data_IF_368035155881
#
_entry.id   IF_368035155881
#
_cell.length_a   1.000
_cell.length_b   1.000
_cell.length_c   1.000
_cell.angle_alpha   90.00
_cell.angle_beta   90.00
_cell.angle_gamma   90.00
#
_symmetry.space_group_name_H-M   'P 1'
#
loop_
_entity.id
_entity.type
_entity.pdbx_description
1 polymer ?
#
# COMPACT_ATOMS: atom_id res chain seq x y z
N UNK A 1 5.65 33.76 51.95
CA UNK A 1 4.54 32.85 51.84
C UNK A 1 4.86 31.60 52.68
N UNK A 2 4.43 31.45 53.93
CA UNK A 2 4.91 30.17 54.80
C UNK A 2 3.67 29.03 54.91
N UNK A 3 3.98 27.61 54.10
CA UNK A 3 3.41 26.50 54.09
C UNK A 3 2.38 26.57 55.46
N UNK A 4 1.02 26.11 55.74
CA UNK A 4 0.46 26.16 57.44
C UNK A 4 0.59 24.93 57.49
N UNK A 5 0.58 24.54 58.83
CA UNK A 5 0.56 23.60 59.88
C UNK A 5 -0.12 22.38 59.34
N UNK A 6 -0.97 22.76 58.36
CA UNK A 6 -2.12 21.26 57.41
C UNK A 6 -0.85 20.75 56.86
N UNK A 7 -0.19 21.93 55.71
CA UNK A 7 -0.07 21.15 54.64
C UNK A 7 1.80 20.39 54.91
N UNK A 8 2.04 20.35 55.66
CA UNK A 8 2.94 19.79 56.42
C UNK A 8 2.84 17.83 56.95
N UNK A 9 1.72 17.83 57.35
CA UNK A 9 1.15 16.28 57.70
C UNK A 9 0.41 15.63 56.59
N UNK A 10 0.26 16.25 55.37
CA UNK A 10 -0.33 15.45 54.25
C UNK A 10 0.64 15.10 53.76
N UNK A 11 1.97 15.50 53.48
CA UNK A 11 2.90 15.15 53.13
C UNK A 11 3.90 13.97 53.91
N UNK A 12 3.69 13.84 54.69
CA UNK A 12 3.84 12.40 55.68
C UNK A 12 3.48 11.34 55.49
N UNK A 13 2.19 10.96 54.99
CA UNK A 13 1.28 9.72 54.57
C UNK A 13 1.63 9.39 53.00
N UNK A 14 2.49 10.09 51.82
CA UNK A 14 2.88 9.93 50.65
C UNK A 14 3.90 9.64 50.67
N UNK A 15 5.27 8.97 51.85
CA UNK A 15 6.46 8.50 51.99
C UNK A 15 6.53 7.71 52.84
N UNK A 16 5.42 7.27 53.72
CA UNK A 16 5.62 6.39 54.85
C UNK A 16 5.02 5.09 54.50
N UNK A 17 5.80 3.94 54.23
CA UNK A 17 5.70 2.92 53.92
C UNK A 17 4.91 1.30 53.69
N UNK A 18 5.43 0.11 53.41
CA UNK A 18 5.85 -0.78 54.34
C UNK A 18 6.80 -1.64 53.08
N UNK A 19 7.94 -2.16 53.80
CA UNK A 19 8.65 -3.38 53.74
C UNK A 19 8.45 -4.57 54.04
N UNK A 20 8.08 -5.51 53.14
CA UNK A 20 7.83 -7.23 53.85
C UNK A 20 8.68 -7.79 52.75
N UNK A 21 9.75 -8.56 53.47
CA UNK A 21 9.95 -10.03 53.47
C UNK A 21 10.13 -10.84 52.17
N UNK A 22 11.88 -11.03 51.81
CA UNK A 22 11.96 -11.81 50.94
C UNK A 22 11.92 -13.58 51.54
N UNK A 23 11.75 -14.35 50.15
CA UNK A 23 12.22 -15.31 50.00
C UNK A 23 12.77 -15.08 49.09
N UNK A 24 14.31 -15.46 48.51
CA UNK A 24 15.12 -16.54 48.70
C UNK A 24 15.04 -18.08 48.02
N UNK A 25 15.64 -18.15 46.25
CA UNK A 25 16.17 -19.38 45.70
C UNK A 25 17.61 -19.10 45.50
N UNK A 26 17.93 -20.36 46.18
CA UNK A 26 19.34 -21.10 45.91
C UNK A 26 18.96 -22.42 45.46
N UNK A 27 19.50 -22.65 44.12
CA UNK A 27 19.99 -24.04 43.81
C UNK A 27 21.21 -23.92 42.90
N UNK A 28 22.29 -24.09 42.43
CA UNK A 28 23.14 -24.94 42.70
C UNK A 28 23.05 -25.91 41.75
N UNK A 29 23.83 -25.60 40.90
CA UNK A 29 24.99 -26.36 39.98
C UNK A 29 24.01 -27.48 39.25
N UNK A 30 23.79 -27.61 37.63
CA UNK A 30 25.11 -28.88 37.22
C UNK A 30 25.80 -27.96 35.86
N UNK A 31 27.03 -27.85 35.88
CA UNK A 31 28.08 -27.79 34.99
C UNK A 31 28.22 -29.48 33.69
N UNK A 32 28.09 -28.86 32.56
CA UNK A 32 29.55 -29.49 31.43
C UNK A 32 29.35 -28.89 30.56
N UNK A 33 30.30 -28.22 29.85
CA UNK A 33 31.49 -28.53 29.23
C UNK A 33 31.16 -29.10 27.61
N UNK A 34 31.10 -28.45 26.99
CA UNK A 34 31.98 -28.91 25.75
C UNK A 34 32.41 -27.41 24.94
N UNK A 35 33.66 -27.39 24.38
CA UNK A 35 34.03 -26.07 23.88
C UNK A 35 34.99 -26.41 22.46
N UNK A 36 35.08 -25.36 21.26
CA UNK A 36 35.86 -25.28 20.05
C UNK A 36 35.39 -26.13 19.76
N UNK A 37 35.33 -25.34 18.14
CA UNK A 37 36.48 -24.50 17.65
C UNK A 37 36.03 -23.63 15.73
N UNK A 38 36.74 -22.51 15.89
CA UNK A 38 36.80 -21.69 14.47
C UNK A 38 37.77 -22.53 13.15
N UNK A 39 37.33 -23.06 12.34
CA UNK A 39 38.15 -22.36 11.17
C UNK A 39 37.88 -22.55 9.72
N UNK A 40 37.68 -21.86 9.18
CA UNK A 40 37.65 -21.83 7.46
C UNK A 40 37.54 -23.27 6.41
N UNK A 41 37.33 -22.25 5.36
CA UNK A 41 36.41 -23.66 4.36
C UNK A 41 37.57 -24.17 3.52
N UNK A 42 37.12 -24.49 2.21
CA UNK A 42 37.93 -24.38 0.94
C UNK A 42 36.91 -24.39 -0.35
N UNK A 43 37.85 -23.48 -1.06
CA UNK A 43 37.65 -23.51 -2.29
C UNK A 43 37.01 -24.46 -2.95
N UNK A 44 36.38 -24.67 -4.24
CA UNK A 44 37.06 -25.37 -5.67
C UNK A 44 35.67 -25.45 -6.37
N UNK A 45 35.76 -24.30 -7.44
CA UNK A 45 35.38 -25.14 -8.98
C UNK A 45 35.07 -25.73 -9.95
N UNK A 46 34.12 -25.35 -10.87
CA UNK A 46 34.63 -24.92 -11.83
C UNK A 46 33.17 -24.98 -12.93
N UNK A 47 34.17 -24.51 -14.02
CA UNK A 47 32.83 -24.69 -15.76
C UNK A 47 32.04 -23.23 -16.25
N UNK A 48 32.46 -22.57 -17.33
CA UNK A 48 33.15 -22.42 -18.06
C UNK A 48 32.61 -22.55 -19.24
N UNK A 49 32.13 -21.64 -20.37
CA UNK A 49 32.60 -21.90 -21.68
C UNK A 49 32.56 -19.83 -22.02
N UNK A 50 33.35 -19.40 -22.83
CA UNK A 50 33.78 -18.78 -23.65
C UNK A 50 33.02 -18.50 -24.81
N UNK A 51 33.44 -17.44 -25.52
CA UNK A 51 34.09 -16.10 -25.39
C UNK A 51 33.98 -15.43 -26.78
N UNK A 52 34.64 -14.53 -26.41
CA UNK A 52 35.98 -13.97 -27.66
C UNK A 52 34.74 -12.99 -28.84
N UNK A 53 35.12 -11.56 -29.01
CA UNK A 53 35.43 -10.47 -29.68
C UNK A 53 36.60 -10.92 -30.86
N UNK A 54 37.27 -10.39 -31.57
CA UNK A 54 36.73 -9.51 -32.50
C UNK A 54 36.67 -9.96 -34.16
N UNK A 55 36.45 -8.28 -34.96
CA UNK A 55 36.51 -8.09 -36.53
C UNK A 55 35.94 -6.87 -37.33
N UNK A 56 36.74 -6.58 -37.55
CA UNK A 56 36.41 -5.60 -39.21
C UNK A 56 35.60 -6.13 -40.16
N UNK A 57 35.81 -4.91 -41.02
CA UNK A 57 35.54 -4.73 -42.62
C UNK A 57 34.82 -5.31 -43.96
N UNK A 58 34.48 -4.53 -44.26
CA UNK A 58 34.22 -4.48 -45.83
C UNK A 58 32.63 -5.27 -46.82
N UNK A 59 32.40 -4.89 -47.13
CA UNK A 59 31.96 -3.96 -48.52
C UNK A 59 30.64 -4.30 -49.12
N UNK A 60 30.36 -3.27 -50.04
CA UNK A 60 29.65 -3.27 -51.20
C UNK A 60 28.09 -3.94 -51.41
N UNK A 61 27.54 -3.15 -52.19
CA UNK A 61 26.48 -3.47 -53.04
C UNK A 61 25.04 -2.75 -52.63
N UNK A 62 24.87 -1.59 -53.24
CA UNK A 62 24.61 -0.76 -54.80
C UNK A 62 22.95 -0.43 -54.91
N UNK A 63 22.73 0.61 -55.06
CA UNK A 63 21.72 0.76 -56.07
C UNK A 63 20.13 1.03 -55.43
N UNK A 64 19.08 1.54 -55.51
CA UNK A 64 18.99 3.31 -56.56
C UNK A 64 17.94 4.23 -55.86
N UNK A 65 18.14 5.13 -55.64
CA UNK A 65 17.93 6.79 -56.24
C UNK A 65 16.93 6.97 -56.46
N UNK A 66 16.36 8.32 -55.76
CA UNK A 66 15.56 9.44 -56.19
C UNK A 66 14.15 9.19 -57.08
N UNK A 67 13.02 10.00 -56.11
CA UNK A 67 13.03 11.68 -56.26
C UNK A 67 12.83 11.60 -58.17
N UNK A 68 11.79 12.10 -58.09
CA UNK A 68 11.33 13.42 -58.93
C UNK A 68 10.07 14.10 -58.40
N UNK A 69 10.23 15.22 -57.88
CA UNK A 69 9.21 16.11 -58.43
C UNK A 69 8.67 16.48 -59.88
N UNK A 70 7.54 17.37 -59.97
CA UNK A 70 7.58 18.43 -61.55
C UNK A 70 6.59 18.56 -62.11
N UNK A 71 5.41 18.31 -62.10
CA UNK A 71 4.98 19.87 -63.05
C UNK A 71 4.92 19.34 -64.07
N UNK A 72 3.57 19.30 -64.88
CA UNK A 72 3.21 19.74 -66.10
C UNK A 72 1.39 20.36 -66.21
N UNK A 73 1.71 21.88 -66.64
CA UNK A 73 0.57 22.61 -66.94
C UNK A 73 -0.16 22.13 -68.35
N UNK A 74 -1.03 22.03 -68.87
CA UNK A 74 -1.57 22.42 -69.98
C UNK A 74 -1.05 22.23 -70.93
N UNK A 75 -2.27 21.56 -71.97
CA UNK A 75 -2.58 21.65 -73.37
C UNK A 75 -3.67 20.92 -73.72
N UNK A 76 -4.67 22.07 -74.43
CA UNK A 76 -5.64 21.14 -74.98
C UNK A 76 -5.68 20.83 -75.99
N UNK A 77 -6.69 19.90 -76.63
CA UNK A 77 -6.95 19.24 -78.18
C UNK A 77 -8.18 18.45 -78.34
N UNK A 78 -9.22 19.05 -79.30
CA UNK A 78 -10.34 19.07 -79.42
C UNK A 78 -11.26 17.83 -79.50
N UNK A 79 -12.44 18.16 -79.28
CA UNK A 79 -13.73 17.39 -79.48
C UNK A 79 -14.21 16.26 -80.60
N UNK A 80 -14.51 15.23 -79.97
CA UNK A 80 -15.14 14.53 -80.78
C UNK A 80 -16.16 13.80 -80.24
N UNK A 81 -17.51 14.22 -81.00
CA UNK A 81 -19.28 13.72 -80.43
C UNK A 81 -19.05 11.98 -80.64
N UNK A 82 -19.41 11.49 -79.75
CA UNK A 82 -20.19 10.09 -80.03
C UNK A 82 -21.25 9.12 -78.59
N UNK A 83 -22.22 10.02 -78.57
CA UNK A 83 -23.64 8.90 -78.45
C UNK A 83 -24.05 8.31 -77.06
N UNK A 84 -24.41 8.65 -76.49
CA UNK A 84 -25.67 7.68 -75.44
C UNK A 84 -26.37 7.15 -75.82
N UNK A 85 -26.66 6.11 -75.60
CA UNK A 85 -27.99 5.57 -75.29
C UNK A 85 -28.32 4.72 -74.03
N UNK A 86 -29.12 4.90 -73.21
CA UNK A 86 -30.29 4.33 -72.39
C UNK A 86 -29.34 3.79 -71.29
N UNK A 87 -29.85 4.31 -70.04
CA UNK A 87 -30.31 3.47 -68.89
C UNK A 87 -29.70 2.08 -68.72
N UNK A 88 -29.68 2.15 -67.11
CA UNK A 88 -29.99 1.55 -65.89
C UNK A 88 -28.94 1.54 -64.43
N UNK A 89 -29.63 0.88 -63.41
CA UNK A 89 -29.78 1.86 -62.76
C UNK A 89 -29.38 2.51 -61.25
N UNK A 90 -29.51 3.80 -60.99
CA UNK A 90 -28.71 3.74 -59.16
C UNK A 90 -28.85 2.85 -58.56
N UNK A 91 -28.06 2.33 -58.46
CA UNK A 91 -27.82 2.02 -57.04
C UNK A 91 -27.78 2.42 -56.17
N UNK A 92 -28.59 3.31 -55.55
CA UNK A 92 -29.02 3.61 -54.66
C UNK A 92 -29.32 2.52 -53.19
N UNK A 93 -27.58 2.81 -52.87
CA UNK A 93 -27.05 2.42 -51.82
C UNK A 93 -27.61 2.37 -50.44
N UNK A 94 -28.71 1.75 -50.37
CA UNK A 94 -30.01 1.73 -48.78
C UNK A 94 -28.95 1.31 -47.67
N UNK A 95 -27.78 1.90 -47.31
CA UNK A 95 -26.98 1.83 -46.32
C UNK A 95 -28.07 1.78 -45.21
N UNK A 96 -28.27 0.74 -44.63
CA UNK A 96 -29.07 0.07 -44.08
C UNK A 96 -29.15 0.53 -42.34
N UNK A 97 -30.05 1.52 -42.02
CA UNK A 97 -30.20 1.69 -40.81
C UNK A 97 -29.72 0.90 -39.64
N UNK A 98 -30.14 -0.73 -39.96
CA UNK A 98 -29.95 -1.36 -39.23
C UNK A 98 -28.46 -1.74 -38.76
N UNK A 99 -27.66 -1.47 -39.95
CA UNK A 99 -26.06 -1.59 -39.53
C UNK A 99 -25.74 -0.47 -38.97
N UNK A 100 -26.09 0.86 -38.81
CA UNK A 100 -25.73 1.90 -38.03
C UNK A 100 -26.04 2.05 -36.54
N UNK A 101 -27.60 1.09 -36.12
CA UNK A 101 -27.74 0.87 -35.13
C UNK A 101 -27.27 -0.40 -34.64
N UNK A 102 -26.80 -1.53 -35.01
CA UNK A 102 -25.50 -2.50 -34.44
C UNK A 102 -24.30 -1.67 -33.92
N UNK A 103 -24.20 -0.97 -34.96
CA UNK A 103 -22.43 -0.39 -34.85
C UNK A 103 -22.50 0.62 -33.30
N UNK A 104 -24.13 1.28 -33.19
CA UNK A 104 -23.80 2.18 -31.95
C UNK A 104 -24.16 1.29 -30.78
N UNK A 105 -24.61 0.30 -31.04
CA UNK A 105 -25.07 -0.22 -29.85
C UNK A 105 -23.48 -1.16 -29.26
N UNK A 106 -22.59 -1.75 -30.52
CA UNK A 106 -21.30 -2.38 -29.87
C UNK A 106 -20.86 -1.03 -29.02
N UNK A 107 -20.45 -0.40 -29.30
CA UNK A 107 -19.63 1.10 -29.14
C UNK A 107 -20.32 1.35 -27.88
N UNK A 108 -21.61 1.05 -27.68
CA UNK A 108 -22.36 1.61 -25.96
C UNK A 108 -22.07 0.23 -25.10
N UNK A 109 -21.80 -1.04 -26.06
CA UNK A 109 -21.53 -2.60 -24.80
C UNK A 109 -20.10 -1.98 -24.72
N UNK A 110 -19.12 -1.71 -25.49
CA UNK A 110 -17.99 -1.52 -25.43
C UNK A 110 -17.40 -0.62 -24.25
N UNK A 111 -18.06 0.52 -24.47
CA UNK A 111 -18.23 1.37 -23.35
C UNK A 111 -18.90 1.13 -21.98
N UNK A 112 -19.67 0.60 -21.73
CA UNK A 112 -20.35 -0.29 -20.72
C UNK A 112 -19.48 -1.13 -20.05
N UNK A 113 -18.45 -2.30 -20.76
CA UNK A 113 -17.78 -2.85 -20.58
C UNK A 113 -16.37 -2.74 -19.82
N UNK A 114 -15.72 -1.59 -20.78
CA UNK A 114 -14.84 -1.06 -20.19
C UNK A 114 -14.87 0.29 -18.87
N UNK A 115 -16.05 0.59 -18.79
CA UNK A 115 -16.75 1.42 -17.36
C UNK A 115 -16.64 0.45 -16.29
N UNK A 116 -17.16 -0.76 -16.69
CA UNK A 116 -16.99 -2.06 -15.53
C UNK A 116 -16.03 -2.58 -15.54
N UNK A 117 -15.27 -2.80 -16.00
CA UNK A 117 -14.09 -3.10 -15.89
C UNK A 117 -13.05 -2.20 -15.42
N UNK A 118 -13.21 -1.19 -15.60
CA UNK A 118 -12.33 0.31 -14.78
C UNK A 118 -12.96 -0.09 -13.15
N UNK A 119 -14.55 0.06 -12.92
CA UNK A 119 -14.75 -0.19 -12.26
C UNK A 119 -14.30 -1.19 -11.28
N UNK A 120 -14.10 -2.20 -11.83
CA UNK A 120 -13.63 -3.86 -11.31
C UNK A 120 -12.31 -3.90 -10.91
N UNK A 121 -11.72 -2.94 -11.68
CA UNK A 121 -10.00 -2.53 -11.42
C UNK A 121 -9.17 -1.69 -10.17
N UNK A 122 -10.60 -1.05 -10.40
CA UNK A 122 -10.12 0.37 -9.41
C UNK A 122 -11.05 -0.27 -7.90
N UNK A 123 -11.87 -1.06 -7.92
CA UNK A 123 -12.24 -1.48 -6.54
C UNK A 123 -11.41 -2.78 -6.12
N UNK A 124 -9.83 -2.40 -5.64
CA UNK A 124 -9.17 -3.14 -4.98
C UNK A 124 -9.41 -2.80 -3.71
N UNK A 125 -10.00 -3.62 -2.45
CA UNK A 125 -9.75 -3.19 -1.39
C UNK A 125 -8.53 -3.25 -0.31
N UNK A 126 -8.07 -2.49 0.58
CA UNK A 126 -6.92 -2.60 1.47
C UNK A 126 -6.45 -4.65 1.41
N UNK A 127 -5.42 -4.43 1.21
CA UNK A 127 -4.82 -5.83 1.27
C UNK A 127 -3.07 -5.39 2.19
N UNK A 128 -3.27 -6.88 3.02
CA UNK A 128 -1.87 -6.64 3.58
C UNK A 128 -0.47 -6.83 2.48
N UNK A 129 0.43 -5.94 3.17
CA UNK A 129 1.93 -6.18 2.91
C UNK A 129 2.73 -7.33 3.38
N UNK A 130 3.83 -7.59 3.20
CA UNK A 130 4.58 -8.17 3.65
C UNK A 130 4.55 -9.47 3.55
N UNK A 131 5.23 -10.11 4.61
CA UNK A 131 4.79 -11.38 5.17
C UNK A 131 4.69 -11.62 6.35
N UNK A 132 4.50 -10.54 7.71
CA UNK A 132 3.77 -10.84 8.79
C UNK A 132 2.54 -11.09 9.28
N UNK A 133 1.66 -11.21 10.32
CA UNK A 133 0.51 -11.79 10.14
C UNK A 133 -0.68 -10.53 9.22
N UNK A 134 -1.26 -11.48 8.43
CA UNK A 134 -2.59 -10.51 8.18
C UNK A 134 -4.14 -11.03 8.50
N UNK A 135 -4.44 -10.49 9.23
CA UNK A 135 -5.73 -10.72 9.79
C UNK A 135 -6.84 -10.32 9.31
N UNK A 136 -8.37 -10.80 9.32
CA UNK A 136 -9.48 -9.83 9.15
C UNK A 136 -10.82 -10.36 10.70
N UNK A 137 -11.06 -9.67 11.07
CA UNK A 137 -12.28 -9.59 12.17
C UNK A 137 -12.82 -8.53 12.69
N UNK A 138 -14.18 -9.44 13.43
CA UNK A 138 -15.27 -8.02 13.99
C UNK A 138 -13.93 -6.97 14.98
N UNK A 139 -14.12 -5.45 14.97
CA UNK A 139 -14.12 -4.76 15.95
C UNK A 139 -14.52 -5.08 17.42
N UNK A 140 -13.89 -5.74 18.39
CA UNK A 140 -14.49 -6.55 19.29
C UNK A 140 -14.55 -4.99 20.50
N UNK A 141 -13.92 -4.11 20.69
CA UNK A 141 -13.26 -3.53 21.74
C UNK A 141 -12.38 -2.14 21.30
N UNK A 142 -12.86 -0.77 21.86
CA UNK A 142 -12.29 0.19 21.49
C UNK A 142 -11.62 0.42 22.94
N UNK A 143 -10.18 0.33 22.82
CA UNK A 143 -9.17 0.74 24.34
C UNK A 143 -8.87 2.33 24.35
N UNK A 144 -8.18 2.73 23.33
CA UNK A 144 -8.11 4.48 23.12
C UNK A 144 -7.80 5.05 21.81
N UNK A 145 -7.69 6.00 21.13
CA UNK A 145 -7.44 6.44 20.00
C UNK A 145 -6.25 5.50 18.56
N UNK A 146 -5.68 4.60 19.59
CA UNK A 146 -4.07 4.03 18.46
C UNK A 146 -4.60 2.51 19.03
N UNK A 147 -5.42 2.02 20.40
CA UNK A 147 -5.21 0.48 20.66
C UNK A 147 -6.87 0.26 20.80
N UNK A 148 -7.39 -0.69 19.56
CA UNK A 148 -8.34 -1.52 19.43
C UNK A 148 -8.36 -3.05 19.84
N UNK A 149 -9.38 -3.65 20.08
CA UNK A 149 -9.33 -5.23 19.68
C UNK A 149 -10.01 -5.99 18.58
N UNK A 150 -9.82 -6.64 17.92
CA UNK A 150 -10.00 -7.11 16.80
C UNK A 150 -9.93 -8.51 16.48
N UNK A 151 -11.22 -9.02 17.01
CA UNK A 151 -11.33 -10.80 17.20
C UNK A 151 -10.80 -10.63 18.88
N UNK A 152 -9.77 -11.73 18.88
CA UNK A 152 -8.77 -12.00 20.05
C UNK A 152 -7.40 -11.50 19.79
N UNK A 153 -7.30 -10.37 18.89
CA UNK A 153 -5.79 -10.13 18.87
C UNK A 153 -5.99 -8.30 19.41
N UNK A 154 -5.23 -7.85 20.37
CA UNK A 154 -5.10 -6.68 20.99
C UNK A 154 -3.98 -5.58 19.85
N UNK A 155 -4.78 -4.94 19.00
CA UNK A 155 -3.82 -4.05 17.86
C UNK A 155 -3.41 -2.94 18.74
N UNK A 156 -2.26 -2.44 18.39
CA UNK A 156 -1.76 -0.94 18.41
C UNK A 156 -1.19 -0.42 17.15
N UNK A 157 -1.52 0.47 16.85
CA UNK A 157 -1.54 1.18 15.25
C UNK A 157 0.13 1.15 15.17
N UNK A 158 0.24 1.45 14.09
CA UNK A 158 1.90 1.35 13.87
C UNK A 158 2.18 2.66 13.37
N UNK A 159 2.59 3.36 13.98
CA UNK A 159 3.53 4.81 13.55
C UNK A 159 2.94 5.93 13.88
N UNK A 160 1.58 5.74 14.58
CA UNK A 160 0.64 6.55 15.54
C UNK A 160 0.81 6.61 16.68
N UNK A 161 0.51 7.39 17.72
CA UNK A 161 0.22 8.21 19.24
C UNK A 161 -0.65 8.75 19.24
N UNK A 162 -1.46 8.12 20.00
CA UNK A 162 -2.73 9.07 20.27
C UNK A 162 -2.89 9.62 22.18
N UNK A 163 -3.28 10.90 22.70
CA UNK A 163 -2.85 10.75 24.25
C UNK A 163 -3.74 10.08 24.87
N UNK A 164 -2.78 9.68 25.91
CA UNK A 164 -2.80 8.27 27.21
C UNK A 164 -3.85 8.38 27.79
N UNK A 165 -4.70 7.69 28.85
CA UNK A 165 -5.84 7.92 29.70
C UNK A 165 -5.46 9.21 31.01
N UNK A 166 -5.87 10.30 30.54
CA UNK A 166 -5.89 11.66 31.67
C UNK A 166 -5.11 12.51 31.27
N UNK A 167 -4.77 12.49 30.02
CA UNK A 167 -4.23 13.74 28.70
C UNK A 167 -5.06 14.16 28.56
N UNK A 168 -5.28 15.94 27.74
CA UNK A 168 -5.91 15.91 26.63
C UNK A 168 -6.12 15.93 25.61
N UNK A 169 -7.56 15.31 24.96
CA UNK A 169 -7.61 14.77 23.47
C UNK A 169 -7.84 13.04 23.23
N UNK A 170 -7.83 12.68 24.90
CA UNK A 170 -7.76 11.00 25.00
C UNK A 170 -9.46 10.63 24.56
N UNK A 171 -10.65 11.48 24.52
CA UNK A 171 -11.45 11.00 24.26
C UNK A 171 -12.47 11.11 22.93
N UNK A 172 -11.44 12.46 22.16
CA UNK A 172 -12.04 13.08 21.04
C UNK A 172 -11.18 11.85 20.19
N UNK A 173 -9.78 11.38 20.10
CA UNK A 173 -9.49 10.11 20.07
C UNK A 173 -9.70 9.11 19.73
N UNK A 174 -10.48 8.64 21.09
CA UNK A 174 -11.11 7.22 21.54
C UNK A 174 -12.29 7.58 20.63
N UNK A 175 -13.30 8.50 20.52
CA UNK A 175 -14.45 8.70 20.07
C UNK A 175 -13.81 8.31 18.68
N UNK A 176 -13.18 9.26 17.89
CA UNK A 176 -12.77 9.03 16.48
C UNK A 176 -12.33 7.65 16.09
N UNK A 177 -11.87 6.92 16.86
CA UNK A 177 -11.22 5.23 16.19
C UNK A 177 -12.73 5.20 16.22
N UNK A 178 -13.72 4.97 17.39
CA UNK A 178 -14.58 4.50 17.71
C UNK A 178 -16.14 4.75 16.30
N UNK A 179 -15.78 5.74 15.82
CA UNK A 179 -16.52 6.59 14.57
C UNK A 179 -16.43 5.56 13.51
N UNK A 180 -14.79 5.54 13.16
CA UNK A 180 -13.77 4.90 12.18
C UNK A 180 -14.05 3.47 12.07
N UNK A 181 -13.72 2.88 13.40
CA UNK A 181 -14.18 1.41 13.55
C UNK A 181 -14.70 1.31 14.48
N UNK A 182 -16.30 1.07 14.19
CA UNK A 182 -17.14 1.02 15.16
C UNK A 182 -17.58 -0.73 15.89
N UNK A 183 -17.50 -0.95 16.81
CA UNK A 183 -17.48 -2.52 17.42
C UNK A 183 -18.79 -3.50 16.15
N UNK A 184 -18.09 -4.63 16.25
CA UNK A 184 -19.21 -5.08 15.21
C UNK A 184 -18.43 -4.84 13.40
N UNK A 185 -18.06 -4.29 13.57
CA UNK A 185 -17.11 -3.52 12.16
C UNK A 185 -16.09 -4.79 11.92
N UNK A 186 -15.79 -4.96 10.43
CA UNK A 186 -15.18 -5.68 10.04
C UNK A 186 -14.14 -4.92 10.02
N UNK A 187 -12.68 -5.41 10.37
CA UNK A 187 -11.36 -5.00 10.21
C UNK A 187 -10.45 -6.05 9.28
N UNK A 188 -9.39 -5.15 9.29
CA UNK A 188 -8.36 -5.73 8.07
C UNK A 188 -7.00 -5.52 9.06
N UNK A 189 -6.19 -6.24 9.48
CA UNK A 189 -5.43 -5.88 10.39
C UNK A 189 -3.84 -6.29 9.01
N UNK A 190 -3.27 -5.32 9.25
CA UNK A 190 -1.71 -5.64 8.59
C UNK A 190 -0.70 -5.66 9.65
N UNK A 191 -0.28 -6.04 10.25
CA UNK A 191 1.23 -6.65 11.04
C UNK A 191 1.82 -6.02 10.55
N UNK A 192 3.26 -5.44 10.70
CA UNK A 192 4.27 -4.39 10.65
C UNK A 192 5.20 -5.60 10.86
N UNK A 193 5.74 -6.18 9.64
CA UNK A 193 7.14 -6.95 9.33
C UNK A 193 8.13 -6.85 9.99
N UNK A 194 8.44 -5.11 10.76
CA UNK A 194 9.70 -4.98 11.17
C UNK A 194 9.26 -4.81 12.56
N UNK A 195 8.19 -5.83 13.15
CA UNK A 195 8.20 -5.06 14.68
C UNK A 195 6.97 -6.38 15.26
N UNK A 196 7.23 -7.38 14.78
CA UNK A 196 6.25 -8.46 14.50
C UNK A 196 6.17 -9.15 16.24
N UNK A 197 7.42 -8.75 16.96
CA UNK A 197 7.66 -9.06 18.46
C UNK A 197 6.38 -8.40 19.09
N UNK A 198 5.60 -7.63 18.52
CA UNK A 198 4.56 -6.82 19.21
C UNK A 198 5.43 -5.61 20.53
N UNK A 199 4.45 -5.11 21.01
CA UNK A 199 4.45 -4.15 21.96
C UNK A 199 3.98 -4.49 23.41
N UNK A 200 4.45 -5.03 24.60
CA UNK A 200 3.76 -5.57 25.73
C UNK A 200 2.26 -6.40 25.28
N UNK A 201 2.82 -7.55 24.13
CA UNK A 201 1.80 -8.39 23.85
C UNK A 201 0.43 -7.75 23.19
N UNK A 202 0.88 -6.66 22.54
CA UNK A 202 0.32 -6.10 21.65
C UNK A 202 1.06 -6.33 20.20
N UNK A 203 0.09 -7.10 19.25
CA UNK A 203 0.18 -6.27 17.71
C UNK A 203 0.26 -5.19 16.87
N UNK A 204 1.82 -5.09 16.29
CA UNK A 204 1.56 -3.59 15.73
C UNK A 204 1.20 -3.67 14.66
N UNK A 205 0.56 -3.07 14.25
CA UNK A 205 -0.43 -3.30 12.79
C UNK A 205 -0.94 -1.50 12.11
N UNK A 206 -1.12 -1.85 10.64
CA UNK A 206 -2.11 -0.64 10.13
C UNK A 206 -3.42 -1.68 9.96
N UNK A 207 -4.20 -0.77 10.34
CA UNK A 207 -5.92 -1.08 10.94
C UNK A 207 -6.34 -0.69 9.49
N UNK A 208 -7.75 -1.47 8.75
CA UNK A 208 -8.36 -0.93 7.77
C UNK A 208 -9.86 -1.07 8.38
N UNK A 209 -11.22 -0.17 7.92
CA UNK A 209 -11.75 -0.10 8.92
C UNK A 209 -12.95 0.00 7.59
N UNK A 210 -14.11 -0.67 6.76
CA UNK A 210 -15.02 -0.17 5.66
C UNK A 210 -14.24 0.20 4.57
N UNK A 211 -12.57 -0.28 4.24
CA UNK A 211 -11.50 0.65 3.26
C UNK A 211 -10.83 1.78 3.90
N UNK A 212 -11.02 2.25 4.85
CA UNK A 212 -10.46 3.71 5.42
C UNK A 212 -9.14 3.04 6.46
N UNK A 213 -8.49 3.38 6.17
CA UNK A 213 -6.75 3.44 6.96
C UNK A 213 -6.74 4.26 8.32
N UNK A 214 -7.48 3.64 9.22
CA UNK A 214 -7.08 3.92 10.59
C UNK A 214 -6.43 4.76 11.38
N UNK A 215 -5.15 4.26 10.86
CA UNK A 215 -4.02 5.04 11.24
C UNK A 215 -3.42 6.35 10.47
N UNK A 216 -3.70 6.41 9.17
CA UNK A 216 -3.51 7.97 8.32
C UNK A 216 -4.65 8.74 8.43
N UNK A 217 -6.02 8.13 9.12
CA UNK A 217 -7.52 9.04 9.78
C UNK A 217 -7.09 9.78 10.82
N UNK A 218 -6.63 8.59 11.65
CA UNK A 218 -6.27 10.22 13.17
C UNK A 218 -5.07 10.61 13.02
N UNK A 219 -4.27 10.38 12.53
CA UNK A 219 -3.43 11.50 11.57
C UNK A 219 -3.33 12.82 10.86
N UNK A 220 -4.55 12.39 10.06
CA UNK A 220 -5.06 13.64 9.34
C UNK A 220 -5.84 14.61 9.94
N UNK A 221 -6.69 13.94 11.09
CA UNK A 221 -7.98 14.42 11.56
C UNK A 221 -6.99 15.35 12.88
N UNK A 222 -5.51 14.97 13.09
CA UNK A 222 -4.70 15.75 14.33
C UNK A 222 -4.96 15.04 15.50
N UNK A 223 -5.66 13.87 15.67
CA UNK A 223 -5.88 12.88 16.65
C UNK A 223 -4.83 12.11 17.35
N UNK A 224 -4.14 11.70 16.58
CA UNK A 224 -2.85 11.39 16.77
C UNK A 224 -1.41 12.21 16.13
N UNK A 225 -0.31 11.71 16.58
CA UNK A 225 1.04 11.93 16.45
C UNK A 225 1.81 10.98 15.41
N UNK A 226 2.44 11.58 14.92
CA UNK A 226 3.78 10.43 13.97
C UNK A 226 4.82 10.12 14.99
N UNK A 227 5.12 8.72 14.86
CA UNK A 227 5.87 7.94 16.42
C UNK A 227 6.85 7.65 14.93
N UNK A 228 8.01 8.98 14.85
CA UNK A 228 9.08 9.11 14.00
C UNK A 228 10.44 7.98 14.16
N UNK A 229 10.14 7.84 15.73
CA UNK A 229 11.38 6.75 16.32
C UNK A 229 11.38 5.44 15.49
N UNK A 230 10.31 4.90 14.94
CA UNK A 230 9.77 3.67 13.93
C UNK A 230 10.03 3.70 12.83
N UNK A 231 9.75 4.74 12.21
CA UNK A 231 10.12 5.27 11.05
C UNK A 231 11.57 3.84 10.10
N UNK A 232 12.38 3.67 10.98
CA UNK A 232 13.37 3.28 10.30
C UNK A 232 13.50 1.46 10.42
N UNK A 233 12.41 1.24 11.39
CA UNK A 233 11.87 0.08 11.37
C UNK A 233 10.56 -0.94 10.84
N UNK A 234 9.62 0.18 11.03
CA UNK A 234 8.21 -0.40 9.99
C UNK A 234 8.21 -0.49 8.52
N UNK A 235 7.59 -0.97 8.19
CA UNK A 235 7.29 -1.21 6.82
C UNK A 235 6.74 -0.34 6.46
N UNK A 236 6.22 0.10 6.82
CA UNK A 236 5.04 1.19 6.61
C UNK A 236 5.55 2.68 6.49
N UNK A 237 6.58 2.94 6.32
CA UNK A 237 7.18 4.08 6.66
C UNK A 237 7.66 5.24 5.71
N UNK A 238 7.44 4.07 4.24
CA UNK A 238 7.42 4.72 2.64
C UNK A 238 5.98 4.58 2.45
N UNK A 239 4.90 4.98 3.26
CA UNK A 239 3.69 5.25 3.03
C UNK A 239 3.58 6.69 3.07
N UNK A 240 2.75 6.76 1.78
CA UNK A 240 2.40 8.10 1.69
C UNK A 240 1.46 8.98 1.97
N UNK A 241 1.35 8.86 3.31
CA UNK A 241 0.34 8.78 4.67
C UNK A 241 0.79 9.24 6.00
N UNK A 242 2.44 8.94 5.88
CA UNK A 242 3.40 9.21 6.56
C UNK A 242 4.30 10.12 5.98
N UNK A 243 4.59 11.26 7.24
CA UNK A 243 5.77 12.06 6.99
C UNK A 243 7.08 11.77 7.70
N UNK A 244 7.30 10.01 7.47
CA UNK A 244 8.40 9.55 7.85
C UNK A 244 9.80 9.79 6.73
N UNK A 245 10.87 10.51 7.49
CA UNK A 245 12.04 10.82 6.51
C UNK A 245 13.05 9.87 5.65
#
# INVERSE_FOLDING_TARGET
MTATRRDREEMRELLGGRSDGVPGCGSSMNGNHELQRIHEGPSSKKSGVNGTSPGREADLGTSERCRWSALLLELRGPATSAKQPAASPSMRSRTSKKRFFFAVGLLLILAIAIVVGVNLVAFRGPHCRGMAACLTGGVTYIVDGDTLDVGSTRVRLALVNTPEVGQAGYLEAKDFTSQTCPVGAQALVDEDDGQTAGSYGRTIAVVHCGGVNLNEALLKSGYAELVSYYCSVSEFADQAWTDCP
#
